data_IF_164529285384
#
_entry.id   IF_164529285384
#
_cell.length_a   1.000
_cell.length_b   1.000
_cell.length_c   1.000
_cell.angle_alpha   90.00
_cell.angle_beta   90.00
_cell.angle_gamma   90.00
#
_symmetry.space_group_name_H-M   'P 1'
#
loop_
_entity.id
_entity.type
_entity.pdbx_description
1 polymer ?
#
# COMPACT_ATOMS: atom_id res chain seq x y z
N UNK A 1 50.80 -31.60 -6.48
CA UNK A 1 49.74 -31.12 -6.71
C UNK A 1 50.00 -29.67 -5.90
N UNK A 2 49.86 -28.64 -6.01
CA UNK A 2 50.07 -27.16 -5.45
C UNK A 2 48.27 -27.53 -4.91
N UNK A 3 48.30 -27.26 -3.41
CA UNK A 3 47.18 -27.13 -2.98
C UNK A 3 46.99 -25.75 -2.69
N UNK A 4 46.35 -24.62 -4.16
CA UNK A 4 46.25 -23.64 -4.05
C UNK A 4 45.94 -22.91 -3.22
N UNK A 5 46.76 -21.68 -2.38
CA UNK A 5 46.47 -20.45 -1.15
C UNK A 5 44.99 -20.68 -1.17
N UNK A 6 44.79 -21.06 -0.50
CA UNK A 6 43.23 -21.05 -0.20
C UNK A 6 43.65 -20.61 1.83
N UNK A 7 42.16 -20.00 2.29
CA UNK A 7 42.09 -20.26 3.63
C UNK A 7 40.84 -21.15 4.63
N UNK A 8 41.47 -21.62 5.02
CA UNK A 8 40.17 -22.73 5.30
C UNK A 8 39.83 -22.60 7.39
N UNK A 9 38.85 -22.75 7.41
CA UNK A 9 38.20 -22.75 9.03
C UNK A 9 37.68 -23.68 9.13
N UNK A 10 37.89 -24.65 10.11
CA UNK A 10 37.51 -25.40 10.71
C UNK A 10 37.69 -26.31 12.35
N UNK A 11 36.20 -27.07 12.28
CA UNK A 11 35.81 -27.30 13.56
C UNK A 11 35.70 -28.88 13.70
N UNK A 12 36.21 -29.69 14.55
CA UNK A 12 36.97 -31.07 14.56
C UNK A 12 37.04 -31.40 13.30
N UNK A 13 37.88 -31.01 13.21
CA UNK A 13 39.01 -31.33 11.43
C UNK A 13 37.44 -31.07 10.03
N UNK A 14 36.65 -30.97 10.46
CA UNK A 14 35.56 -30.57 9.15
C UNK A 14 35.99 -29.22 9.31
N UNK A 15 35.82 -28.47 7.84
CA UNK A 15 36.06 -27.33 6.79
C UNK A 15 34.68 -26.98 7.03
N UNK A 16 34.81 -25.36 7.70
CA UNK A 16 33.74 -24.89 7.93
C UNK A 16 32.84 -23.62 7.00
N UNK A 17 34.14 -22.80 6.49
CA UNK A 17 34.40 -21.73 5.43
C UNK A 17 35.63 -21.83 5.33
N UNK A 18 36.00 -21.28 3.88
CA UNK A 18 36.96 -20.98 3.06
C UNK A 18 37.16 -19.80 2.21
N UNK A 19 38.19 -18.97 2.03
CA UNK A 19 38.41 -18.36 0.94
C UNK A 19 39.32 -18.94 -0.10
N UNK A 20 39.06 -19.01 -1.09
CA UNK A 20 39.57 -19.53 -2.41
C UNK A 20 40.84 -18.79 -2.56
N UNK A 21 41.57 -19.36 -3.82
CA UNK A 21 42.49 -18.48 -4.14
C UNK A 21 42.24 -17.35 -5.17
N UNK A 22 41.03 -17.33 -5.97
CA UNK A 22 40.40 -16.62 -6.28
C UNK A 22 39.54 -15.59 -5.84
N UNK A 23 39.42 -15.20 -4.09
CA UNK A 23 38.79 -14.61 -3.32
C UNK A 23 37.60 -15.21 -2.96
N UNK A 24 36.69 -16.04 -3.63
CA UNK A 24 35.22 -16.23 -2.93
C UNK A 24 35.38 -17.16 -2.05
N UNK A 25 33.88 -16.63 -0.87
CA UNK A 25 34.04 -17.05 0.13
C UNK A 25 33.09 -18.38 -0.06
N UNK A 26 33.59 -19.18 0.68
CA UNK A 26 32.36 -20.49 0.89
C UNK A 26 32.20 -20.86 2.33
N UNK A 27 30.87 -20.65 2.78
CA UNK A 27 30.30 -21.55 4.37
C UNK A 27 29.78 -22.13 3.90
N UNK A 28 30.43 -23.64 4.57
CA UNK A 28 29.69 -24.99 4.34
C UNK A 28 29.64 -25.50 2.59
N UNK A 29 29.94 -24.49 1.88
CA UNK A 29 30.72 -24.54 0.24
C UNK A 29 32.16 -24.70 0.09
N UNK A 30 32.44 -26.19 -0.56
CA UNK A 30 34.31 -26.47 -0.24
C UNK A 30 34.19 -25.77 -2.00
N UNK A 31 33.47 -25.50 -2.65
CA UNK A 31 33.78 -24.78 -4.12
C UNK A 31 32.74 -24.13 -4.55
N UNK A 32 33.27 -22.54 -3.81
CA UNK A 32 31.76 -21.47 -4.14
C UNK A 32 31.39 -20.83 -5.75
N UNK A 33 30.45 -21.24 -5.96
CA UNK A 33 30.11 -20.57 -6.94
C UNK A 33 30.06 -19.45 -7.84
N UNK A 34 30.03 -18.56 -6.45
CA UNK A 34 29.72 -16.87 -6.35
C UNK A 34 31.36 -16.55 -5.44
N UNK A 35 31.47 -14.92 -5.04
CA UNK A 35 31.79 -14.08 -4.35
C UNK A 35 31.73 -14.73 -2.89
N UNK A 36 30.21 -14.92 -2.87
CA UNK A 36 30.02 -15.54 -1.00
C UNK A 36 28.94 -16.21 -1.83
N UNK A 37 29.10 -17.52 -1.07
CA UNK A 37 28.14 -19.05 -1.08
C UNK A 37 27.84 -19.20 0.15
N UNK A 38 26.77 -19.52 0.36
CA UNK A 38 26.50 -20.67 1.91
C UNK A 38 25.62 -21.29 1.84
N UNK A 39 26.23 -22.28 2.30
CA UNK A 39 25.08 -23.85 2.06
C UNK A 39 24.56 -23.92 3.44
N UNK A 40 23.07 -23.35 3.58
CA UNK A 40 22.01 -22.97 4.86
C UNK A 40 21.35 -21.61 4.26
N UNK A 41 21.18 -21.29 5.60
CA UNK A 41 19.85 -19.69 5.39
C UNK A 41 21.15 -18.74 6.47
N UNK A 42 20.60 -17.57 5.78
CA UNK A 42 21.60 -16.65 6.46
C UNK A 42 20.41 -16.04 7.03
N UNK A 43 20.69 -15.45 8.45
CA UNK A 43 19.35 -15.11 9.14
C UNK A 43 20.15 -13.27 9.46
N UNK A 44 19.79 -12.59 8.84
CA UNK A 44 20.19 -10.99 9.20
C UNK A 44 19.54 -10.11 10.34
N UNK A 45 20.11 -9.35 11.41
CA UNK A 45 19.62 -8.45 12.49
C UNK A 45 18.57 -7.55 11.45
N UNK A 46 17.78 -7.24 12.20
CA UNK A 46 16.49 -6.78 11.88
C UNK A 46 17.28 -5.09 12.07
N UNK A 47 17.24 -4.45 10.46
CA UNK A 47 17.53 -2.66 10.44
C UNK A 47 15.99 -2.25 9.89
N UNK A 48 15.97 -1.53 10.81
CA UNK A 48 14.52 -0.71 11.03
C UNK A 48 15.26 0.73 10.53
N UNK A 49 15.65 1.33 10.21
CA UNK A 49 16.73 2.37 9.61
C UNK A 49 15.92 2.77 8.29
N UNK A 50 15.72 3.55 7.53
CA UNK A 50 15.49 4.27 5.98
C UNK A 50 16.51 4.26 5.17
N UNK A 51 15.69 3.97 4.11
CA UNK A 51 16.53 3.53 2.83
C UNK A 51 17.60 4.74 2.82
N UNK A 52 18.95 5.11 2.68
CA UNK A 52 19.81 5.71 2.08
C UNK A 52 20.41 5.98 0.98
N UNK A 53 21.74 6.77 0.41
CA UNK A 53 22.32 6.71 -0.50
C UNK A 53 23.30 5.66 0.10
N UNK A 54 24.09 6.01 1.31
CA UNK A 54 25.00 4.83 1.20
C UNK A 54 24.84 3.64 1.84
N UNK A 55 23.69 2.81 1.36
CA UNK A 55 23.07 1.80 1.95
C UNK A 55 22.73 0.80 0.57
N UNK A 56 22.49 1.72 -0.63
CA UNK A 56 22.35 0.93 -1.98
C UNK A 56 23.12 -0.10 -2.09
N UNK A 57 22.25 -1.30 -2.47
CA UNK A 57 23.06 -2.79 -2.50
C UNK A 57 22.94 -3.47 -1.49
N UNK A 58 22.51 -2.80 -0.32
CA UNK A 58 22.69 -4.05 0.93
C UNK A 58 21.03 -4.67 1.07
N UNK A 59 21.41 -5.90 2.03
CA UNK A 59 20.44 -6.76 2.03
C UNK A 59 20.07 -6.28 3.43
N UNK A 60 18.79 -6.61 3.60
CA UNK A 60 18.59 -5.96 4.83
C UNK A 60 17.14 -6.91 5.31
N UNK A 61 17.03 -7.00 7.32
CA UNK A 61 15.56 -7.90 7.46
C UNK A 61 14.72 -6.67 7.78
N UNK A 62 13.66 -6.60 7.69
CA UNK A 62 12.79 -5.71 8.39
C UNK A 62 11.51 -6.43 8.83
N UNK A 63 10.87 -5.84 10.33
CA UNK A 63 9.65 -6.30 10.57
C UNK A 63 8.52 -5.50 10.08
N UNK A 64 7.73 -5.34 9.83
CA UNK A 64 6.59 -4.56 9.56
C UNK A 64 5.09 -4.48 9.49
N UNK A 65 4.30 -3.85 9.32
CA UNK A 65 3.03 -3.91 9.31
C UNK A 65 2.02 -3.95 8.12
N UNK A 66 1.57 -5.25 7.47
CA UNK A 66 1.26 -5.29 5.99
C UNK A 66 -0.36 -5.41 6.32
N UNK A 67 -0.85 -4.55 4.87
CA UNK A 67 -2.39 -4.55 5.03
C UNK A 67 -2.56 -5.79 3.89
N UNK A 68 -3.14 -6.90 4.22
CA UNK A 68 -3.74 -7.65 3.38
C UNK A 68 -5.17 -7.63 3.30
N UNK A 69 -5.68 -8.17 1.92
CA UNK A 69 -7.15 -8.02 1.66
C UNK A 69 -7.62 -9.19 2.76
N UNK A 70 -8.97 -8.85 2.50
CA UNK A 70 -9.68 -10.30 3.58
C UNK A 70 -10.25 -11.13 2.48
N UNK A 71 -10.98 -10.88 1.55
CA UNK A 71 -11.30 -11.88 0.58
C UNK A 71 -11.21 -11.16 -0.83
N UNK A 72 -10.58 -10.07 -0.82
CA UNK A 72 -10.40 -9.62 -2.40
C UNK A 72 -11.65 -8.81 -2.89
N UNK A 73 -13.08 -8.90 -2.21
CA UNK A 73 -13.99 -8.33 -2.99
C UNK A 73 -14.30 -7.10 -2.60
N UNK A 74 -14.12 -5.79 -4.13
CA UNK A 74 -14.19 -4.68 -4.75
C UNK A 74 -15.62 -4.85 -3.87
N UNK A 75 -15.39 -3.22 -2.84
CA UNK A 75 -17.07 -3.18 -2.00
C UNK A 75 -17.62 -2.06 -3.15
N UNK A 76 -16.84 -0.99 -3.90
CA UNK A 76 -17.81 0.08 -4.53
C UNK A 76 -17.97 -0.23 -5.88
N UNK A 77 -19.13 -0.25 -6.48
CA UNK A 77 -19.57 -0.83 -7.21
C UNK A 77 -19.65 0.61 -8.42
N UNK A 78 -19.05 0.53 -9.97
CA UNK A 78 -18.80 1.32 -10.57
C UNK A 78 -17.84 2.58 -10.54
N UNK A 79 -16.92 1.91 -9.33
CA UNK A 79 -15.95 2.81 -9.25
C UNK A 79 -15.01 3.36 -10.39
N UNK A 80 -15.32 3.06 -11.40
CA UNK A 80 -14.75 3.42 -12.39
C UNK A 80 -15.85 4.80 -13.23
N UNK A 81 -16.82 4.76 -12.55
CA UNK A 81 -18.18 5.13 -13.17
C UNK A 81 -18.27 5.56 -14.59
N UNK A 82 -17.85 4.52 -15.31
CA UNK A 82 -18.10 3.82 -16.42
C UNK A 82 -19.71 4.32 -17.24
N UNK A 83 -20.76 4.38 -16.10
CA UNK A 83 -22.07 4.26 -16.35
C UNK A 83 -22.55 5.29 -15.35
N UNK A 84 -23.61 6.11 -15.47
CA UNK A 84 -24.11 7.27 -14.88
C UNK A 84 -25.26 6.25 -14.28
N UNK A 85 -24.85 5.68 -12.84
CA UNK A 85 -25.66 4.94 -11.59
C UNK A 85 -24.73 4.47 -10.66
N UNK A 86 -25.59 3.98 -9.78
CA UNK A 86 -25.04 3.63 -8.53
C UNK A 86 -24.75 4.46 -7.09
N UNK A 87 -24.40 5.68 -7.67
CA UNK A 87 -23.80 7.12 -7.10
C UNK A 87 -24.93 7.88 -7.14
N UNK A 88 -25.55 8.84 -6.08
CA UNK A 88 -26.41 9.41 -5.56
C UNK A 88 -25.69 10.66 -4.86
N UNK A 89 -25.89 11.65 -5.69
CA UNK A 89 -25.89 13.61 -4.70
C UNK A 89 -26.75 13.50 -2.81
N UNK A 90 -25.94 13.38 -2.14
CA UNK A 90 -27.16 13.97 -0.76
C UNK A 90 -27.42 15.13 -0.75
N UNK A 91 -26.91 16.29 -1.27
CA UNK A 91 -27.73 17.59 -1.46
C UNK A 91 -27.20 18.36 -2.32
N UNK A 92 -28.36 18.39 -3.44
CA UNK A 92 -28.30 19.28 -4.88
C UNK A 92 -27.60 18.45 -5.48
N UNK A 93 -27.68 18.68 -6.89
CA UNK A 93 -27.51 18.11 -8.09
C UNK A 93 -25.45 18.31 -8.62
N UNK A 94 -24.70 18.51 -7.84
CA UNK A 94 -23.11 19.46 -8.12
C UNK A 94 -22.08 17.88 -8.61
N UNK A 95 -22.20 16.48 -8.26
CA UNK A 95 -21.95 15.69 -9.05
C UNK A 95 -22.55 15.17 -9.87
N UNK A 96 -21.41 14.98 -11.06
CA UNK A 96 -21.78 14.38 -12.08
C UNK A 96 -21.49 12.79 -12.86
N UNK A 97 -21.56 11.90 -13.08
CA UNK A 97 -20.99 10.95 -13.95
C UNK A 97 -21.10 11.48 -15.44
N UNK A 98 -19.95 11.35 -16.14
CA UNK A 98 -19.71 11.52 -17.47
C UNK A 98 -18.27 11.19 -17.95
N UNK A 99 -18.53 11.04 -18.96
CA UNK A 99 -17.00 10.60 -19.64
C UNK A 99 -16.06 9.69 -18.98
N UNK A 100 -16.47 8.45 -18.24
CA UNK A 100 -15.68 7.46 -17.38
C UNK A 100 -15.42 8.47 -15.81
N UNK A 101 -15.67 9.13 -15.61
CA UNK A 101 -15.44 10.20 -14.36
C UNK A 101 -16.47 10.90 -13.34
N UNK A 102 -16.59 10.85 -12.02
CA UNK A 102 -17.62 11.96 -11.48
C UNK A 102 -16.69 12.77 -11.06
N UNK A 103 -17.28 13.92 -11.75
CA UNK A 103 -17.27 15.44 -11.88
C UNK A 103 -17.91 16.27 -10.96
N UNK A 104 -16.88 17.43 -10.53
CA UNK A 104 -17.68 18.71 -9.40
C UNK A 104 -17.44 19.74 -9.93
N UNK A 105 -18.38 20.84 -9.98
CA UNK A 105 -18.31 22.05 -10.08
C UNK A 105 -19.55 22.69 -8.84
N UNK A 106 -18.49 22.94 -7.57
CA UNK A 106 -19.58 23.62 -6.83
C UNK A 106 -18.77 24.82 -6.10
N UNK A 107 -19.56 25.85 -5.58
CA UNK A 107 -19.76 26.95 -4.77
C UNK A 107 -19.42 27.25 -3.65
N UNK A 108 -19.39 27.17 -2.60
CA UNK A 108 -19.94 27.70 -1.09
C UNK A 108 -19.55 26.65 -0.15
N UNK A 109 -20.11 25.26 -0.25
CA UNK A 109 -20.36 24.04 0.47
C UNK A 109 -19.79 23.14 0.18
N UNK A 110 -19.56 21.84 1.60
CA UNK A 110 -19.09 20.73 1.15
C UNK A 110 -20.50 19.59 0.46
N UNK A 111 -19.50 18.90 -0.27
CA UNK A 111 -21.01 18.47 -1.55
C UNK A 111 -20.28 16.98 -1.03
N UNK A 112 -21.45 15.85 -1.25
CA UNK A 112 -21.19 14.37 -0.61
C UNK A 112 -21.93 13.62 -2.47
N UNK A 113 -21.37 12.51 -2.48
CA UNK A 113 -21.79 11.69 -3.25
C UNK A 113 -21.47 10.29 -3.35
N UNK A 114 -22.47 9.84 -2.79
CA UNK A 114 -22.56 8.25 -2.06
C UNK A 114 -23.19 7.16 -2.73
N UNK A 115 -22.36 6.14 -2.67
CA UNK A 115 -22.85 5.14 -2.69
C UNK A 115 -23.77 4.14 -1.38
N UNK A 116 -24.72 3.35 -1.19
CA UNK A 116 -25.26 3.09 -0.07
C UNK A 116 -25.00 1.57 0.18
N UNK A 117 -25.07 0.99 1.16
CA UNK A 117 -25.31 -0.47 1.34
C UNK A 117 -24.01 -1.57 1.04
N UNK A 118 -22.51 -0.35 1.09
CA UNK A 118 -21.39 -1.23 0.52
C UNK A 118 -20.82 -1.62 1.59
N UNK A 119 -20.51 -0.74 2.46
CA UNK A 119 -19.72 -1.89 4.01
C UNK A 119 -20.49 -2.42 4.32
N UNK A 120 -19.60 -3.92 5.30
CA UNK A 120 -20.26 -5.12 6.46
C UNK A 120 -20.93 -3.91 7.51
N UNK A 121 -21.97 -4.63 7.66
CA UNK A 121 -22.28 -4.13 8.86
C UNK A 121 -22.18 -5.31 10.20
N UNK A 122 -21.61 -4.65 11.15
CA UNK A 122 -20.84 -3.50 12.03
C UNK A 122 -19.66 -3.07 10.80
N UNK A 123 -19.15 -2.12 10.82
CA UNK A 123 -18.13 -1.48 9.41
C UNK A 123 -17.03 -1.09 11.01
N UNK A 124 -17.13 -1.11 12.24
CA UNK A 124 -16.34 -0.51 12.99
C UNK A 124 -15.75 -1.59 13.48
N UNK A 125 -14.13 -0.90 13.88
CA UNK A 125 -12.73 -1.78 13.73
C UNK A 125 -12.18 -2.96 12.27
N UNK A 126 -13.20 -2.65 11.11
CA UNK A 126 -12.94 -2.96 10.24
C UNK A 126 -11.86 -2.29 9.45
N UNK A 127 -10.63 -2.57 8.94
CA UNK A 127 -9.91 -1.38 8.06
C UNK A 127 -10.02 -1.53 7.04
N UNK A 128 -9.98 -0.49 6.11
CA UNK A 128 -10.51 -0.50 4.43
C UNK A 128 -9.22 0.66 3.90
N UNK A 129 -8.53 -0.23 2.81
CA UNK A 129 -8.04 0.06 1.97
C UNK A 129 -8.51 0.90 1.03
N UNK A 130 -8.06 2.33 0.65
CA UNK A 130 -9.38 2.63 -0.25
C UNK A 130 -7.99 3.26 -1.41
N UNK A 131 -8.61 3.36 -2.65
CA UNK A 131 -8.12 3.87 -3.29
C UNK A 131 -8.83 4.73 -4.19
N UNK A 132 -7.88 6.23 -5.02
CA UNK A 132 -8.68 6.50 -5.93
C UNK A 132 -7.86 8.06 -6.59
N UNK A 133 -8.30 7.93 -8.00
CA UNK A 133 -7.47 9.50 -9.19
C UNK A 133 -8.06 10.76 -9.01
N UNK A 134 -7.26 11.78 -8.71
CA UNK A 134 -8.20 12.93 -8.45
C UNK A 134 -7.87 13.52 -10.17
N UNK A 135 -8.51 13.97 -10.93
CA UNK A 135 -7.70 14.35 -12.30
C UNK A 135 -8.86 15.41 -12.87
N UNK A 136 -7.92 16.96 -13.34
CA UNK A 136 -8.59 18.36 -13.38
C UNK A 136 -8.90 19.05 -12.22
N UNK A 137 -8.12 18.57 -11.34
CA UNK A 137 -8.47 19.66 -10.15
C UNK A 137 -7.58 20.79 -10.23
N UNK A 138 -8.67 21.84 -10.41
CA UNK A 138 -8.30 23.19 -10.67
C UNK A 138 -8.12 23.98 -9.01
N UNK A 139 -9.21 23.90 -8.27
CA UNK A 139 -10.15 24.21 -6.94
C UNK A 139 -10.23 23.91 -5.97
N UNK A 140 -10.16 23.91 -4.38
CA UNK A 140 -10.47 23.14 -3.46
C UNK A 140 -10.04 21.20 -3.41
N UNK A 141 -10.73 20.77 -2.81
CA UNK A 141 -9.80 18.91 -2.72
C UNK A 141 -10.78 18.35 -2.21
N UNK A 142 -10.75 16.76 -2.56
CA UNK A 142 -11.40 15.68 -2.60
C UNK A 142 -10.96 14.46 -1.77
N UNK A 143 -11.93 14.03 -1.03
CA UNK A 143 -11.62 12.46 -0.34
C UNK A 143 -12.66 11.68 -0.74
N UNK A 144 -12.39 10.55 0.05
CA UNK A 144 -13.22 9.37 -0.04
C UNK A 144 -13.84 9.00 2.14
N UNK A 145 -14.99 9.32 2.21
CA UNK A 145 -15.39 9.00 3.55
C UNK A 145 -15.93 7.53 3.37
N UNK A 146 -15.96 6.67 4.41
CA UNK A 146 -15.99 5.50 4.94
C UNK A 146 -16.73 5.34 6.50
N UNK A 147 -17.97 4.72 6.49
CA UNK A 147 -18.60 4.47 7.59
C UNK A 147 -19.59 5.90 7.94
N UNK A 148 -19.54 6.78 7.21
CA UNK A 148 -20.55 7.72 7.70
C UNK A 148 -19.40 9.21 8.01
N UNK A 149 -18.40 9.32 8.76
CA UNK A 149 -17.59 10.12 9.47
C UNK A 149 -16.37 9.89 9.78
N UNK A 150 -15.57 8.60 8.95
CA UNK A 150 -13.99 8.85 8.93
C UNK A 150 -13.35 8.80 7.52
N UNK A 151 -12.96 10.26 7.52
CA UNK A 151 -12.81 11.07 5.80
C UNK A 151 -11.14 10.49 5.79
N UNK A 152 -11.02 10.19 4.96
CA UNK A 152 -9.45 9.82 3.89
C UNK A 152 -9.06 11.62 4.20
N UNK A 153 -7.78 11.68 4.05
CA UNK A 153 -7.37 12.93 3.93
C UNK A 153 -7.44 13.79 2.80
N UNK A 154 -8.32 14.89 2.96
CA UNK A 154 -8.51 15.69 1.27
C UNK A 154 -7.34 15.87 1.02
N UNK A 155 -7.35 15.64 -0.26
CA UNK A 155 -6.71 16.28 -1.37
C UNK A 155 -6.61 16.95 -2.43
N UNK A 156 -5.16 17.83 -2.50
CA UNK A 156 -5.78 19.13 -2.90
C UNK A 156 -4.62 19.37 -4.44
N UNK A 157 -4.30 18.34 -4.97
CA UNK A 157 -3.45 18.12 -6.26
C UNK A 157 -4.42 16.63 -6.74
N UNK A 158 -3.65 17.01 -8.22
CA UNK A 158 -4.24 15.50 -9.22
C UNK A 158 -3.37 14.63 -8.58
N UNK A 159 -3.88 13.63 -8.49
CA UNK A 159 -2.81 12.03 -8.72
C UNK A 159 -3.25 10.69 -8.28
N UNK A 160 -3.05 9.79 -8.04
CA UNK A 160 -4.12 8.61 -7.63
C UNK A 160 -3.23 8.69 -6.15
N UNK A 161 -3.99 8.41 -5.21
CA UNK A 161 -4.25 8.24 -4.21
C UNK A 161 -4.38 6.69 -3.18
N UNK A 162 -3.74 6.21 -1.87
CA UNK A 162 -4.09 5.39 -1.36
C UNK A 162 -3.99 5.66 0.57
N UNK A 163 -5.12 4.92 0.64
CA UNK A 163 -4.79 5.57 2.72
C UNK A 163 -5.82 3.78 3.25
N UNK A 164 -5.28 3.69 4.00
CA UNK A 164 -5.70 2.62 5.29
C UNK A 164 -6.91 3.47 5.98
N UNK A 165 -7.99 3.64 6.16
CA UNK A 165 -9.24 4.18 7.65
C UNK A 165 -9.58 2.75 8.05
N UNK A 166 -9.95 3.26 9.72
CA UNK A 166 -10.67 2.00 10.55
C UNK A 166 -11.70 2.77 10.90
N UNK A 167 -12.81 2.62 10.63
CA UNK A 167 -14.08 3.36 11.19
C UNK A 167 -14.07 2.91 12.63
N UNK A 168 -13.82 4.17 14.27
CA UNK A 168 -13.69 3.97 15.24
C UNK A 168 -15.37 4.34 15.80
N UNK A 169 -16.32 5.10 15.02
CA UNK A 169 -17.74 5.23 15.61
C UNK A 169 -18.89 4.10 15.80
N UNK A 170 -19.55 3.71 16.67
CA UNK A 170 -20.74 3.19 16.17
C UNK A 170 -21.73 3.27 15.41
N UNK A 171 -21.53 4.21 14.53
CA UNK A 171 -22.36 4.32 13.90
C UNK A 171 -22.45 4.01 12.34
N UNK A 172 -23.44 3.03 12.58
CA UNK A 172 -23.49 1.19 11.89
C UNK A 172 -23.61 2.18 10.39
N UNK A 173 -23.16 3.07 9.83
CA UNK A 173 -23.54 3.63 8.49
C UNK A 173 -22.74 2.75 7.70
N UNK A 174 -23.13 2.04 6.49
CA UNK A 174 -22.96 1.28 5.16
C UNK A 174 -22.60 2.05 4.30
N UNK A 175 -22.30 3.11 4.11
CA UNK A 175 -22.01 4.06 3.26
C UNK A 175 -21.15 4.69 2.78
N UNK A 176 -20.27 4.78 1.56
CA UNK A 176 -19.32 5.31 1.10
C UNK A 176 -19.20 6.73 0.60
N UNK A 177 -18.73 7.86 0.54
CA UNK A 177 -19.11 9.14 0.06
C UNK A 177 -17.47 9.44 -0.45
N UNK A 178 -17.68 10.07 -1.74
CA UNK A 178 -16.85 11.00 -2.30
C UNK A 178 -17.28 12.54 -1.50
N UNK A 179 -16.17 13.01 -0.66
CA UNK A 179 -15.96 14.18 -0.50
C UNK A 179 -15.57 15.77 -0.46
N UNK A 180 -16.33 16.83 -1.41
CA UNK A 180 -15.49 17.99 -1.86
C UNK A 180 -15.31 19.00 -0.53
N UNK A 181 -14.31 19.68 -0.66
CA UNK A 181 -14.42 21.09 0.02
C UNK A 181 -15.50 21.98 -0.71
N UNK A 182 -15.22 23.32 0.14
CA UNK A 182 -16.07 24.37 -0.48
C UNK A 182 -15.10 24.65 -1.47
N UNK A 183 -16.49 25.13 -2.76
CA UNK A 183 -15.11 25.87 -3.67
C UNK A 183 -14.29 24.94 -4.62
N UNK A 184 -14.64 23.50 -5.01
CA UNK A 184 -14.35 22.59 -5.43
C UNK A 184 -14.33 22.35 -7.31
N UNK A 185 -13.58 22.27 -7.67
CA UNK A 185 -13.60 22.12 -9.62
C UNK A 185 -12.78 20.75 -9.33
N UNK A 186 -13.08 19.56 -9.99
CA UNK A 186 -12.49 18.83 -10.29
C UNK A 186 -12.75 17.55 -10.90
N UNK A 187 -12.65 16.18 -10.98
CA UNK A 187 -13.02 14.67 -11.29
C UNK A 187 -12.40 14.14 -10.35
N UNK A 188 -13.15 12.76 -10.43
CA UNK A 188 -12.51 11.41 -9.50
C UNK A 188 -13.13 10.19 -10.43
N UNK A 189 -12.02 9.60 -10.46
CA UNK A 189 -12.21 7.81 -11.15
C UNK A 189 -11.51 7.05 -10.69
N UNK A 190 -11.53 5.63 -11.03
CA UNK A 190 -11.14 4.78 -9.92
C UNK A 190 -10.60 4.69 -8.26
N UNK A 191 -12.19 4.55 -7.84
CA UNK A 191 -12.38 5.07 -6.50
C UNK A 191 -12.45 2.99 -6.60
N UNK A 192 -11.86 2.58 -5.54
CA UNK A 192 -11.61 1.30 -4.92
C UNK A 192 -12.07 0.94 -3.43
N UNK A 193 -12.72 0.33 -2.93
CA UNK A 193 -12.71 0.17 -1.50
C UNK A 193 -12.72 -1.27 -1.01
N UNK A 194 -11.55 -1.78 -0.51
CA UNK A 194 -11.26 -3.11 0.01
C UNK A 194 -10.99 -3.50 1.70
N UNK A 195 -11.68 -4.09 2.34
CA UNK A 195 -11.31 -4.69 3.72
C UNK A 195 -10.40 -5.22 3.71
N UNK A 196 -9.24 -4.97 4.40
CA UNK A 196 -8.25 -5.46 4.58
C UNK A 196 -7.86 -5.96 6.24
N UNK A 197 -6.98 -6.77 6.81
CA UNK A 197 -6.49 -6.97 7.98
C UNK A 197 -5.00 -6.59 7.80
N UNK A 198 -4.41 -6.30 9.45
CA UNK A 198 -2.95 -5.71 9.89
C UNK A 198 -2.55 -7.06 10.19
N UNK A 199 -1.55 -7.55 9.35
CA UNK A 199 -0.99 -8.66 9.39
C UNK A 199 1.07 -8.29 9.77
N UNK A 200 1.60 -8.71 10.86
CA UNK A 200 2.88 -8.62 10.86
C UNK A 200 3.64 -9.15 9.87
N UNK A 201 4.16 -8.39 8.65
CA UNK A 201 5.13 -9.12 8.01
C UNK A 201 7.01 -9.14 8.04
N UNK A 202 7.28 -10.05 8.17
CA UNK A 202 8.56 -9.72 7.55
C UNK A 202 9.15 -9.80 6.55
N UNK A 203 9.97 -9.57 6.22
CA UNK A 203 10.41 -9.54 4.91
C UNK A 203 12.68 -9.33 4.56
N UNK A 204 13.07 -9.55 3.74
CA UNK A 204 13.96 -9.08 3.39
C UNK A 204 13.89 -8.68 2.09
N UNK A 205 14.93 -7.53 1.68
CA UNK A 205 14.68 -6.06 1.01
C UNK A 205 16.23 -5.52 0.97
N UNK A 206 16.05 -5.67 -0.62
CA UNK A 206 17.34 -4.99 -1.12
C UNK A 206 17.16 -3.26 -1.30
N UNK A 207 18.36 -2.32 -0.40
CA UNK A 207 18.00 -1.07 -1.08
C UNK A 207 18.77 -0.86 -2.31
N UNK A 208 18.09 -0.39 -2.99
CA UNK A 208 18.36 0.29 -4.34
C UNK A 208 18.65 1.52 -4.55
#
# INVERSE_FOLDING_TARGET
>A
GDVGDRIEFKTNSNERMRITSGGSVGIGATNPQSKLQVDGGIQMAGDTDAAAAAKVGTMRYRTGTEYVEVDGVELVTNGDFAVDANWLNQTGTNWSISGGKASISNTGNIRYFQQSAVLPNPSVNKSFLIKWTISGLTQGGIGVNVGGYIATTIQTSNGTYEQVVTPTSVNSNTLIYLQSNANTIGSVDNVSVLEVTEESASYADMCM
#
